data_IF_260364493643
#
_entry.id   IF_260364493643
#
_cell.length_a   1.000
_cell.length_b   1.000
_cell.length_c   1.000
_cell.angle_alpha   90.00
_cell.angle_beta   90.00
_cell.angle_gamma   90.00
#
_symmetry.space_group_name_H-M   'P 1'
#
loop_
_entity.id
_entity.type
_entity.pdbx_description
1 polymer ?
#
# COMPACT_ATOMS: atom_id res chain seq x y z
N UNK A 1 -23.65 1.39 -1.88
CA UNK A 1 -23.98 2.38 -2.84
C UNK A 1 -23.18 1.67 -4.23
N UNK A 2 -24.37 1.58 -5.51
CA UNK A 2 -23.67 1.57 -6.56
C UNK A 2 -22.49 2.20 -7.05
N UNK A 3 -21.72 1.98 -7.94
CA UNK A 3 -21.03 2.99 -8.65
C UNK A 3 -21.28 3.74 -9.31
N UNK A 4 -22.44 4.05 -10.10
CA UNK A 4 -23.04 5.38 -10.60
C UNK A 4 -23.74 5.83 -9.66
N UNK A 5 -24.13 5.41 -8.60
CA UNK A 5 -24.96 6.33 -7.36
C UNK A 5 -23.73 7.22 -6.76
N UNK A 6 -22.77 6.59 -6.33
CA UNK A 6 -21.33 6.93 -6.00
C UNK A 6 -20.93 8.12 -6.82
N UNK A 7 -20.55 7.80 -7.88
CA UNK A 7 -19.92 8.74 -8.98
C UNK A 7 -21.49 10.38 -9.14
N UNK A 8 -22.20 9.55 -9.22
CA UNK A 8 -23.08 11.04 -9.17
C UNK A 8 -23.32 12.05 -7.89
N UNK A 9 -23.10 11.40 -7.07
CA UNK A 9 -22.83 12.11 -5.62
C UNK A 9 -21.73 12.78 -5.78
N UNK A 10 -20.80 12.11 -5.92
CA UNK A 10 -18.86 13.02 -6.31
C UNK A 10 -19.40 14.16 -7.25
N UNK A 11 -20.06 14.00 -7.77
CA UNK A 11 -20.17 15.18 -8.87
C UNK A 11 -21.19 16.17 -8.65
N UNK A 12 -22.11 15.62 -7.84
CA UNK A 12 -23.21 16.82 -7.09
C UNK A 12 -22.29 17.71 -6.00
N UNK A 13 -21.56 17.40 -5.12
CA UNK A 13 -20.16 17.81 -4.30
C UNK A 13 -19.31 18.17 -4.77
N UNK A 14 -18.83 18.03 -5.90
CA UNK A 14 -17.80 18.34 -6.58
C UNK A 14 -18.39 20.19 -7.32
N UNK A 15 -19.71 19.86 -7.65
CA UNK A 15 -20.26 21.05 -8.34
C UNK A 15 -20.90 22.10 -7.40
N UNK A 16 -20.87 21.89 -6.00
CA UNK A 16 -21.14 22.63 -4.90
C UNK A 16 -22.83 22.55 -4.69
N UNK A 17 -23.08 21.32 -5.13
CA UNK A 17 -24.82 21.56 -5.52
C UNK A 17 -25.34 20.57 -4.44
N UNK A 18 -24.74 19.84 -3.92
CA UNK A 18 -24.17 18.68 -2.55
C UNK A 18 -23.25 19.44 -1.06
N UNK A 19 -23.72 19.47 0.22
CA UNK A 19 -22.59 19.19 0.99
C UNK A 19 -22.10 18.35 0.83
N UNK A 20 -20.35 18.40 1.14
CA UNK A 20 -19.66 17.23 1.46
C UNK A 20 -19.94 16.59 2.10
N UNK A 21 -19.25 15.01 2.83
CA UNK A 21 -19.00 14.92 3.83
C UNK A 21 -18.69 15.23 5.52
N UNK A 22 -16.96 15.42 4.35
CA UNK A 22 -16.26 16.35 5.12
C UNK A 22 -15.85 17.17 4.32
N UNK A 23 -15.46 18.82 4.92
CA UNK A 23 -14.28 19.54 4.15
C UNK A 23 -13.26 19.70 5.38
N UNK A 24 -11.89 19.79 4.43
CA UNK A 24 -10.76 20.44 5.38
C UNK A 24 -10.78 22.14 4.67
N UNK A 25 -10.83 22.85 5.69
CA UNK A 25 -10.65 24.47 5.34
C UNK A 25 -9.59 25.03 6.00
N UNK A 26 -9.24 25.75 5.50
CA UNK A 26 -8.24 27.22 6.22
C UNK A 26 -6.98 26.79 6.21
N UNK A 27 -6.55 25.33 5.73
CA UNK A 27 -5.07 25.50 5.23
C UNK A 27 -4.62 25.58 3.92
N UNK A 28 -3.48 24.99 3.85
CA UNK A 28 -2.90 24.85 2.64
C UNK A 28 -2.73 23.65 1.84
N UNK A 29 -3.24 23.80 0.51
CA UNK A 29 -2.87 22.38 0.06
C UNK A 29 -1.76 22.04 -0.53
N UNK A 30 -0.66 21.17 -0.24
CA UNK A 30 0.45 20.79 -1.37
C UNK A 30 0.24 19.91 -2.72
N UNK A 31 0.10 20.60 -3.79
CA UNK A 31 0.60 19.79 -5.08
C UNK A 31 1.78 19.67 -4.83
N UNK A 32 1.78 18.24 -5.17
CA UNK A 32 2.64 17.42 -5.04
C UNK A 32 3.01 17.08 -6.32
N UNK A 33 2.03 17.56 -7.48
CA UNK A 33 2.54 17.53 -8.84
C UNK A 33 2.99 18.89 -9.35
N UNK A 34 2.99 20.07 -8.65
CA UNK A 34 3.47 21.35 -9.25
C UNK A 34 4.70 21.63 -7.73
N UNK A 35 4.75 20.79 -6.49
CA UNK A 35 5.33 21.68 -5.61
C UNK A 35 4.75 22.84 -4.83
N UNK A 36 3.55 23.61 -5.35
CA UNK A 36 2.67 24.38 -5.02
C UNK A 36 2.18 24.58 -3.43
N UNK A 37 1.83 25.44 -2.75
CA UNK A 37 1.27 25.19 -1.80
C UNK A 37 0.22 26.38 -2.45
N UNK A 38 -1.28 25.46 -2.54
CA UNK A 38 -2.80 25.85 -2.68
C UNK A 38 -3.38 26.90 -2.04
N UNK A 39 -3.93 27.87 -1.42
CA UNK A 39 -4.84 28.38 -0.91
C UNK A 39 -6.29 27.44 -1.14
N UNK A 40 -6.58 26.87 -0.65
CA UNK A 40 -7.88 25.83 -1.45
C UNK A 40 -8.36 24.94 0.49
N UNK A 41 -9.19 24.80 -0.13
CA UNK A 41 -10.01 23.34 0.71
C UNK A 41 -10.67 22.19 0.32
N UNK A 42 -10.46 20.99 0.90
CA UNK A 42 -10.76 19.73 0.60
C UNK A 42 -11.83 19.10 0.91
N UNK A 43 -12.64 18.53 0.05
CA UNK A 43 -14.28 18.37 -0.75
C UNK A 43 -13.80 16.83 -0.42
N UNK A 44 -14.61 16.04 0.92
CA UNK A 44 -14.24 14.48 0.99
C UNK A 44 -15.88 14.17 0.48
N UNK A 45 -15.94 13.31 -0.21
CA UNK A 45 -17.73 11.83 -0.57
C UNK A 45 -17.55 11.22 -0.34
N UNK A 46 -17.65 10.71 0.73
CA UNK A 46 -17.34 8.87 1.20
C UNK A 46 -15.50 9.04 1.04
N UNK A 47 -15.38 7.76 0.31
CA UNK A 47 -14.03 7.71 0.29
C UNK A 47 -13.07 8.13 -0.43
N UNK A 48 -13.55 9.23 -1.17
CA UNK A 48 -13.05 10.35 -2.54
C UNK A 48 -13.11 11.65 -2.08
N UNK A 49 -11.74 11.89 -2.39
CA UNK A 49 -11.61 13.72 -2.73
C UNK A 49 -13.04 14.11 -3.97
N UNK A 50 -13.95 14.34 -2.91
CA UNK A 50 -14.49 15.38 -4.53
C UNK A 50 -14.26 16.35 -5.35
N UNK A 51 -13.63 17.57 -4.50
CA UNK A 51 -12.44 18.43 -5.27
C UNK A 51 -11.42 19.14 -4.39
N UNK A 52 -10.85 19.87 -5.07
CA UNK A 52 -9.89 20.53 -4.01
C UNK A 52 -10.22 22.33 -4.86
N UNK A 53 -9.99 22.87 -4.01
CA UNK A 53 -10.76 24.26 -4.45
C UNK A 53 -11.31 24.83 -3.39
N UNK A 54 -11.73 26.80 -3.49
CA UNK A 54 -12.25 27.03 -1.91
C UNK A 54 -13.50 26.82 -2.40
N UNK A 55 -14.27 27.14 -1.27
CA UNK A 55 -16.04 27.56 -0.94
C UNK A 55 -16.57 26.38 -0.64
N UNK A 56 -16.01 25.27 -0.71
CA UNK A 56 -17.23 24.31 -0.21
C UNK A 56 -17.54 24.10 0.97
N UNK A 57 -18.84 23.55 1.14
CA UNK A 57 -19.68 23.43 2.25
C UNK A 57 -19.44 21.43 2.42
N UNK A 58 -19.36 21.80 4.10
CA UNK A 58 -19.38 19.80 4.76
C UNK A 58 -20.38 19.79 5.68
N UNK A 59 -21.07 18.62 5.69
CA UNK A 59 -21.56 18.12 6.87
C UNK A 59 -20.94 17.99 8.26
N UNK A 60 -19.76 18.05 7.96
CA UNK A 60 -18.58 18.14 9.29
C UNK A 60 -17.34 18.88 8.18
N UNK A 61 -16.91 20.07 9.29
CA UNK A 61 -15.55 20.58 8.73
C UNK A 61 -14.63 19.95 9.87
N UNK A 62 -13.53 20.23 9.61
CA UNK A 62 -12.21 20.28 10.15
C UNK A 62 -11.54 21.06 9.56
N UNK A 63 -10.94 22.49 10.46
CA UNK A 63 -10.24 23.22 10.58
C UNK A 63 -8.78 22.90 10.65
N UNK A 64 -8.14 23.31 9.51
CA UNK A 64 -6.69 23.05 8.90
C UNK A 64 -5.66 24.68 8.94
N UNK A 65 -6.02 25.65 9.63
CA UNK A 65 -5.92 26.98 9.71
C UNK A 65 -4.18 26.55 10.10
N UNK A 66 -3.71 27.74 9.50
CA UNK A 66 -1.82 27.30 9.50
C UNK A 66 -1.47 25.94 9.35
N UNK A 67 -1.41 24.84 9.01
CA UNK A 67 -1.32 23.63 8.76
C UNK A 67 -1.29 23.47 6.97
N UNK A 68 -0.44 22.74 6.87
CA UNK A 68 -0.24 22.20 5.28
C UNK A 68 -1.01 20.52 4.58
N UNK A 69 -1.88 20.66 4.42
CA UNK A 69 -2.85 19.31 3.90
C UNK A 69 -1.78 18.74 3.00
N UNK A 70 -1.89 17.52 2.98
CA UNK A 70 -0.94 16.64 2.52
C UNK A 70 -1.73 15.26 1.52
N UNK A 71 -1.33 14.71 0.96
CA UNK A 71 -1.35 12.95 0.86
C UNK A 71 -0.94 12.32 1.76
N UNK A 72 -1.32 11.44 2.18
CA UNK A 72 -1.23 10.10 3.01
C UNK A 72 0.14 9.79 2.86
N UNK A 73 1.08 9.20 3.52
CA UNK A 73 1.98 9.14 2.86
C UNK A 73 2.32 7.39 2.58
N UNK A 74 3.22 6.94 1.63
CA UNK A 74 3.09 5.58 1.09
C UNK A 74 4.66 5.28 1.28
N UNK A 75 4.80 4.10 2.48
CA UNK A 75 5.85 3.62 2.26
C UNK A 75 5.94 2.64 1.42
N UNK A 76 6.77 2.60 0.35
CA UNK A 76 7.16 1.78 -0.76
C UNK A 76 7.92 0.55 -0.64
N UNK A 77 8.90 0.65 0.66
CA UNK A 77 8.97 -1.32 0.72
C UNK A 77 9.62 -1.29 1.98
N UNK A 78 8.82 -2.34 2.85
CA UNK A 78 9.02 -2.27 4.33
C UNK A 78 8.87 -3.99 4.72
N UNK A 79 9.65 -4.40 5.95
CA UNK A 79 9.63 -5.24 6.59
C UNK A 79 8.57 -5.16 7.69
N UNK A 80 7.76 -5.63 8.21
CA UNK A 80 6.73 -5.25 9.42
C UNK A 80 7.40 -6.22 10.50
N UNK A 81 7.75 -7.32 10.16
CA UNK A 81 8.47 -8.21 11.39
C UNK A 81 9.81 -7.27 11.76
N UNK A 82 10.21 -6.30 11.29
CA UNK A 82 11.59 -5.89 11.72
C UNK A 82 10.64 -4.74 12.89
N UNK A 83 9.75 -4.51 12.78
CA UNK A 83 9.39 -3.77 13.94
C UNK A 83 9.06 -4.80 15.05
N UNK A 84 8.92 -5.60 15.02
CA UNK A 84 8.56 -6.69 16.48
C UNK A 84 7.32 -6.31 16.61
N UNK A 85 6.27 -5.89 16.14
CA UNK A 85 5.24 -5.38 16.41
C UNK A 85 3.82 -6.34 15.74
N UNK A 86 2.76 -6.48 15.95
CA UNK A 86 1.74 -7.06 15.12
C UNK A 86 1.16 -5.71 14.09
N UNK A 87 0.28 -6.12 13.13
CA UNK A 87 0.22 -5.50 12.18
C UNK A 87 -1.11 -4.44 12.42
N UNK A 88 -1.63 -4.60 13.94
CA UNK A 88 -2.64 -3.76 14.38
C UNK A 88 -1.68 -2.45 15.27
N UNK A 89 -0.63 -2.85 15.62
CA UNK A 89 0.11 -1.93 16.72
C UNK A 89 1.05 -1.50 15.98
N UNK A 90 1.65 -1.98 14.51
CA UNK A 90 1.72 -1.03 13.78
C UNK A 90 1.31 0.09 13.09
N UNK A 91 0.11 -0.41 12.71
CA UNK A 91 -1.04 0.48 11.93
C UNK A 91 -1.42 1.69 13.49
N UNK A 92 -1.50 1.22 14.48
CA UNK A 92 -1.49 2.12 15.65
C UNK A 92 -0.26 3.58 16.05
N UNK A 93 0.69 2.66 15.57
CA UNK A 93 1.94 3.97 15.27
C UNK A 93 2.55 4.23 14.28
N UNK A 94 1.86 4.37 13.29
CA UNK A 94 2.36 4.97 12.12
C UNK A 94 1.39 5.70 11.10
N UNK A 95 -0.38 5.20 11.42
CA UNK A 95 -1.06 6.40 10.92
C UNK A 95 -1.30 7.83 12.02
N UNK A 96 -0.73 7.93 13.19
CA UNK A 96 -1.08 8.97 13.81
C UNK A 96 0.29 9.81 13.21
N UNK A 97 1.20 9.41 12.22
CA UNK A 97 2.41 10.35 11.65
C UNK A 97 1.78 10.16 10.26
N UNK A 98 0.83 10.01 9.86
CA UNK A 98 0.43 10.40 8.26
C UNK A 98 0.89 9.32 7.52
N UNK A 99 1.08 8.03 7.62
CA UNK A 99 1.40 7.02 6.80
C UNK A 99 0.05 6.04 6.68
N UNK A 100 -0.42 6.00 5.30
CA UNK A 100 -1.93 5.36 5.08
C UNK A 100 -1.70 4.04 4.40
N UNK A 101 -0.40 3.60 3.59
CA UNK A 101 -0.56 2.77 2.53
C UNK A 101 0.94 2.32 3.45
N UNK A 102 1.26 0.79 2.81
CA UNK A 102 2.60 0.17 3.10
C UNK A 102 2.72 -1.06 1.99
N UNK A 103 3.78 -0.80 0.99
CA UNK A 103 4.22 -2.12 0.42
C UNK A 103 5.00 -3.30 1.31
N UNK A 104 4.44 -3.62 2.14
CA UNK A 104 5.40 -5.19 2.79
C UNK A 104 5.98 -6.03 1.89
N UNK A 105 7.35 -6.75 2.27
CA UNK A 105 7.73 -7.82 1.94
C UNK A 105 7.94 -9.04 3.33
N UNK A 106 6.88 -9.63 3.65
CA UNK A 106 7.34 -10.46 4.20
C UNK A 106 8.15 -11.87 4.85
N UNK A 107 9.27 -11.35 3.99
CA UNK A 107 10.53 -12.39 3.88
C UNK A 107 10.47 -13.39 4.93
N UNK A 108 10.25 -12.61 6.56
CA UNK A 108 10.79 -13.31 7.67
C UNK A 108 9.63 -14.29 8.06
N UNK A 109 8.27 -13.58 8.10
CA UNK A 109 7.13 -15.09 7.70
C UNK A 109 7.28 -15.94 7.00
N UNK A 110 7.52 -15.78 6.03
CA UNK A 110 8.02 -16.81 4.72
C UNK A 110 9.25 -18.12 4.71
N UNK A 111 10.09 -16.88 5.54
CA UNK A 111 11.09 -17.98 5.62
C UNK A 111 11.11 -19.11 6.85
N UNK A 112 9.87 -18.66 7.78
CA UNK A 112 9.77 -19.33 9.27
C UNK A 112 8.58 -20.58 8.66
N UNK A 113 7.15 -19.68 8.21
CA UNK A 113 5.72 -20.31 7.86
C UNK A 113 5.17 -20.64 6.65
N UNK A 114 6.58 -20.00 5.53
CA UNK A 114 5.88 -20.28 3.98
C UNK A 114 5.00 -19.56 3.83
N UNK A 115 4.38 -19.45 2.49
CA UNK A 115 3.69 -18.34 2.02
C UNK A 115 2.31 -18.47 2.54
N UNK A 116 1.59 -19.66 3.53
CA UNK A 116 0.62 -19.77 4.09
C UNK A 116 0.82 -18.47 5.72
N UNK A 117 1.92 -18.85 6.02
CA UNK A 117 2.65 -17.82 6.94
C UNK A 117 2.05 -16.15 6.64
N UNK A 118 2.19 -15.94 5.23
CA UNK A 118 1.80 -14.47 4.71
C UNK A 118 0.44 -14.82 4.73
N UNK A 119 -0.31 -15.65 4.00
CA UNK A 119 -1.85 -15.72 3.79
C UNK A 119 -2.72 -15.08 5.52
N UNK A 120 -1.58 -15.96 6.31
CA UNK A 120 -2.50 -15.34 7.99
C UNK A 120 -2.36 -14.11 8.21
N UNK A 121 -1.03 -13.69 8.04
CA UNK A 121 -0.83 -11.57 7.94
C UNK A 121 -1.93 -11.10 7.47
N UNK A 122 -1.62 -11.39 5.94
CA UNK A 122 -2.51 -10.62 4.89
C UNK A 122 -4.32 -10.92 5.25
N UNK A 123 -4.90 -11.87 6.32
CA UNK A 123 -6.25 -12.14 6.82
C UNK A 123 -6.59 -11.05 7.62
N UNK A 124 -5.23 -11.38 8.52
CA UNK A 124 -5.30 -10.02 9.61
C UNK A 124 -5.46 -8.38 9.15
N UNK A 125 -4.38 -8.68 8.45
CA UNK A 125 -4.32 -6.92 7.87
C UNK A 125 -5.39 -6.30 7.27
N UNK A 126 -5.67 -7.49 6.26
CA UNK A 126 -7.44 -6.75 5.74
C UNK A 126 -8.57 -6.58 6.65
N UNK A 127 -8.29 -6.13 8.11
CA UNK A 127 -9.46 -5.78 9.21
C UNK A 127 -8.69 -4.28 9.82
N UNK A 128 -7.99 -3.88 9.46
CA UNK A 128 -6.99 -3.09 10.26
C UNK A 128 -7.44 -1.66 9.27
N UNK A 129 -7.21 -0.33 9.61
CA UNK A 129 -7.67 0.90 8.95
C UNK A 129 -6.38 1.47 8.20
N UNK A 130 -5.15 0.31 7.60
CA UNK A 130 -3.88 0.59 7.24
C UNK A 130 -4.08 0.40 5.78
N UNK A 131 -4.02 0.80 4.80
CA UNK A 131 -4.05 0.33 2.98
C UNK A 131 -2.54 -0.67 3.02
N UNK A 132 -2.63 -2.03 2.54
CA UNK A 132 -1.16 -2.53 2.23
C UNK A 132 -1.37 -3.15 0.92
N UNK A 133 -0.07 -3.59 0.10
CA UNK A 133 0.17 -4.16 -0.71
C UNK A 133 1.39 -5.23 -0.17
N UNK A 134 1.43 -6.50 -0.89
CA UNK A 134 2.48 -7.27 -0.49
C UNK A 134 3.23 -7.88 -1.99
N UNK A 135 4.55 -7.47 -1.58
CA UNK A 135 5.41 -8.42 -2.32
C UNK A 135 6.10 -9.46 -2.43
N UNK A 136 5.44 -10.81 -3.15
CA UNK A 136 5.97 -11.95 -2.86
C UNK A 136 7.46 -12.27 -2.52
N UNK A 137 8.11 -13.01 -1.45
CA UNK A 137 8.92 -12.71 -1.39
C UNK A 137 9.99 -13.81 -1.96
N UNK A 138 10.79 -13.41 -2.57
CA UNK A 138 11.88 -14.00 -3.63
C UNK A 138 13.03 -15.16 -3.31
N UNK A 139 13.16 -14.68 -1.97
CA UNK A 139 14.41 -15.33 -1.95
C UNK A 139 14.51 -16.30 -0.49
N UNK A 140 13.44 -17.39 -0.61
CA UNK A 140 13.40 -18.36 0.79
C UNK A 140 13.69 -19.51 0.62
N UNK A 141 14.79 -20.14 0.72
CA UNK A 141 15.93 -19.44 1.75
C UNK A 141 16.19 -18.40 1.21
N UNK A 142 17.42 -17.76 1.64
CA UNK A 142 18.06 -16.18 1.66
C UNK A 142 19.27 -17.38 0.80
N UNK A 143 19.60 -17.75 1.63
CA UNK A 143 21.02 -18.95 1.31
C UNK A 143 20.54 -20.80 1.39
N UNK A 144 21.46 -21.11 0.39
CA UNK A 144 21.68 -22.58 0.35
C UNK A 144 22.65 -22.94 1.87
N UNK A 145 23.05 -22.06 2.38
CA UNK A 145 23.80 -22.68 4.23
C UNK A 145 23.10 -22.18 5.11
N UNK A 146 21.87 -21.71 5.28
CA UNK A 146 20.83 -21.73 6.23
C UNK A 146 20.00 -22.98 6.86
N UNK A 147 19.53 -23.08 7.79
CA UNK A 147 18.20 -23.77 8.36
C UNK A 147 16.84 -22.36 7.97
N UNK A 148 16.12 -22.88 7.32
CA UNK A 148 14.82 -22.46 6.95
C UNK A 148 13.85 -23.10 7.18
N UNK A 149 12.65 -22.77 7.48
CA UNK A 149 11.09 -23.56 7.94
C UNK A 149 10.02 -23.43 6.86
N UNK A 150 10.88 -23.24 5.32
CA UNK A 150 9.77 -23.26 4.10
C UNK A 150 10.88 -23.15 3.15
N UNK A 151 10.31 -23.67 1.83
CA UNK A 151 11.26 -23.18 0.75
C UNK A 151 9.87 -22.10 -0.81
N UNK A 152 10.29 -21.39 -1.39
CA UNK A 152 9.30 -20.56 -1.97
C UNK A 152 10.21 -20.87 -3.40
N UNK A 153 9.22 -21.70 -4.33
CA UNK A 153 9.97 -21.89 -5.50
C UNK A 153 8.92 -20.65 -6.36
N UNK A 154 9.34 -20.82 -7.92
CA UNK A 154 8.58 -19.95 -8.85
C UNK A 154 7.10 -20.42 -9.20
N UNK A 155 6.70 -21.77 -9.18
CA UNK A 155 5.10 -21.96 -9.03
C UNK A 155 4.47 -21.54 -7.48
N UNK A 156 4.68 -21.48 -6.55
CA UNK A 156 4.82 -20.65 -5.36
C UNK A 156 4.40 -18.97 -6.00
N UNK A 157 5.44 -18.41 -6.01
CA UNK A 157 5.21 -17.07 -6.78
C UNK A 157 4.31 -16.68 -7.64
N UNK A 158 4.09 -17.65 -8.92
CA UNK A 158 3.32 -17.21 -9.57
C UNK A 158 1.67 -17.70 -9.18
N UNK A 159 1.89 -18.61 -8.36
CA UNK A 159 0.39 -19.41 -7.81
C UNK A 159 0.19 -18.10 -6.94
N UNK A 160 0.52 -17.61 -5.66
CA UNK A 160 0.43 -16.31 -5.10
C UNK A 160 0.06 -15.24 -5.44
N UNK A 161 0.78 -14.62 -6.69
CA UNK A 161 0.41 -13.24 -7.13
C UNK A 161 -1.22 -13.68 -8.04
N UNK A 162 -1.63 -14.67 -8.54
CA UNK A 162 -2.54 -15.22 -9.11
C UNK A 162 -3.63 -15.03 -8.22
N UNK A 163 -3.59 -15.68 -7.18
CA UNK A 163 -4.64 -16.07 -5.91
C UNK A 163 -4.75 -15.07 -4.55
N UNK A 164 -3.81 -13.75 -4.46
CA UNK A 164 -3.77 -13.05 -3.70
C UNK A 164 -4.34 -11.30 -4.39
N UNK A 165 -4.96 -10.94 -4.60
CA UNK A 165 -5.40 -9.56 -5.13
C UNK A 165 -4.57 -8.14 -4.69
N UNK A 166 -3.60 -8.59 -3.96
CA UNK A 166 -2.81 -7.59 -3.48
C UNK A 166 -1.49 -7.63 -2.77
N UNK A 167 -1.07 -8.83 -3.83
CA UNK A 167 0.15 -8.74 -4.00
C UNK A 167 0.19 -8.34 -5.66
N UNK A 168 1.67 -7.96 -5.18
CA UNK A 168 1.80 -6.47 -6.79
C UNK A 168 3.00 -6.97 -7.78
N UNK A 169 3.90 -7.72 -7.02
CA UNK A 169 5.24 -7.80 -7.43
C UNK A 169 5.87 -9.05 -6.88
N UNK A 170 7.18 -8.79 -6.90
CA UNK A 170 8.22 -9.49 -6.29
C UNK A 170 9.12 -8.95 -5.61
N UNK A 171 9.35 -9.23 -4.66
CA UNK A 171 10.11 -8.30 -3.60
C UNK A 171 11.53 -8.69 -3.65
N UNK A 172 12.85 -7.96 -3.07
CA UNK A 172 14.05 -7.73 -2.81
C UNK A 172 14.51 -9.10 -3.78
N UNK A 173 14.91 -9.04 -5.30
CA UNK A 173 16.05 -10.39 -5.19
C UNK A 173 17.46 -10.17 -4.89
N UNK A 174 17.12 -10.68 -3.46
CA UNK A 174 18.91 -10.75 -2.74
C UNK A 174 19.63 -11.59 -3.04
N UNK A 175 19.21 -12.27 -4.23
CA UNK A 175 20.03 -13.62 -4.77
C UNK A 175 20.77 -12.75 -6.06
N UNK A 176 21.74 -11.70 -5.84
CA UNK A 176 21.99 -11.21 -7.22
C UNK A 176 23.33 -11.99 -7.85
N UNK A 177 24.19 -12.71 -7.15
CA UNK A 177 24.85 -13.71 -7.93
C UNK A 177 24.25 -14.44 -9.05
N UNK A 178 22.94 -15.12 -8.53
CA UNK A 178 22.28 -15.71 -9.31
C UNK A 178 21.77 -15.42 -10.22
N UNK A 179 21.22 -14.12 -10.17
CA UNK A 179 20.72 -13.81 -11.54
C UNK A 179 21.99 -12.89 -12.31
N UNK A 180 23.27 -12.53 -11.62
CA UNK A 180 24.25 -12.01 -12.47
C UNK A 180 24.54 -13.73 -13.37
N UNK A 181 24.99 -14.99 -12.68
CA UNK A 181 25.44 -16.03 -12.95
C UNK A 181 24.37 -16.74 -14.30
N UNK A 182 22.82 -16.32 -14.45
CA UNK A 182 21.30 -16.49 -15.13
C UNK A 182 21.07 -17.88 -14.50
N UNK A 183 21.37 -18.24 -13.34
CA UNK A 183 21.01 -19.32 -12.63
C UNK A 183 19.42 -19.64 -12.90
N UNK A 184 19.06 -20.99 -13.63
CA UNK A 184 17.57 -20.96 -14.00
C UNK A 184 16.12 -21.39 -12.84
N UNK A 185 17.11 -21.15 -12.00
CA UNK A 185 15.69 -21.22 -10.90
C UNK A 185 15.46 -19.49 -10.18
N UNK A 186 16.75 -18.88 -9.99
CA UNK A 186 16.30 -17.41 -9.79
C UNK A 186 15.63 -17.03 -11.23
N UNK A 187 16.34 -17.04 -12.16
CA UNK A 187 15.35 -16.58 -13.44
C UNK A 187 13.93 -17.01 -13.75
N UNK A 188 13.71 -18.56 -13.18
CA UNK A 188 12.53 -19.16 -13.28
C UNK A 188 11.43 -18.14 -11.95
N UNK A 189 12.03 -18.00 -11.49
CA UNK A 189 11.06 -16.54 -9.82
C UNK A 189 10.72 -15.62 -10.68
N UNK A 190 12.18 -14.88 -11.21
CA UNK A 190 11.61 -13.24 -11.85
C UNK A 190 11.04 -13.33 -13.44
N UNK A 191 10.60 -14.58 -13.76
CA UNK A 191 9.80 -14.82 -14.66
C UNK A 191 8.14 -14.98 -14.39
N UNK A 192 8.49 -15.94 -13.11
CA UNK A 192 6.47 -15.92 -12.91
C UNK A 192 6.02 -14.50 -12.43
N UNK A 193 6.47 -13.80 -12.38
CA UNK A 193 5.84 -12.18 -11.98
C UNK A 193 5.55 -11.93 -13.08
N UNK A 194 3.91 -11.30 -13.88
CA UNK A 194 3.59 -10.79 -14.68
C UNK A 194 3.94 -9.53 -15.25
N UNK A 195 4.16 -9.28 -16.15
CA UNK A 195 4.23 -7.96 -17.31
C UNK A 195 4.21 -7.14 -16.29
N UNK A 196 4.79 -6.66 -16.22
CA UNK A 196 4.32 -5.01 -16.03
C UNK A 196 3.65 -4.90 -14.38
N UNK A 197 4.58 -5.85 -13.72
CA UNK A 197 4.35 -6.07 -12.26
C UNK A 197 6.43 -5.32 -11.52
N UNK A 198 6.04 -4.87 -10.65
CA UNK A 198 7.51 -4.47 -9.97
C UNK A 198 8.00 -5.77 -9.78
N UNK A 199 9.68 -6.05 -9.92
CA UNK A 199 10.72 -6.87 -9.52
C UNK A 199 11.66 -5.57 -8.77
N UNK A 200 11.80 -6.09 -7.64
CA UNK A 200 12.41 -5.16 -6.72
C UNK A 200 13.56 -5.73 -6.68
N UNK A 201 14.88 -5.01 -6.72
CA UNK A 201 16.38 -5.75 -6.41
C UNK A 201 17.27 -4.63 -5.34
#
# INVERSE_FOLDING_TARGET
MSFESDLTRRLAVARGHEPADLVIKGGRVLSVFTGELLDADVAIAGEHVAAVGPGYEGQETFDATGLTILPGFIDGHMHLESTKLMVDEFARAALPHGTTTVVIDPHEIANVFGLDGVRALLGVAGQIPLDYYVMVSSCVPASPFESNGATVDAADIARFLREEPRAIGLAEMMDFPGVLARDPAIAGKIRATPRGSPVET
#
